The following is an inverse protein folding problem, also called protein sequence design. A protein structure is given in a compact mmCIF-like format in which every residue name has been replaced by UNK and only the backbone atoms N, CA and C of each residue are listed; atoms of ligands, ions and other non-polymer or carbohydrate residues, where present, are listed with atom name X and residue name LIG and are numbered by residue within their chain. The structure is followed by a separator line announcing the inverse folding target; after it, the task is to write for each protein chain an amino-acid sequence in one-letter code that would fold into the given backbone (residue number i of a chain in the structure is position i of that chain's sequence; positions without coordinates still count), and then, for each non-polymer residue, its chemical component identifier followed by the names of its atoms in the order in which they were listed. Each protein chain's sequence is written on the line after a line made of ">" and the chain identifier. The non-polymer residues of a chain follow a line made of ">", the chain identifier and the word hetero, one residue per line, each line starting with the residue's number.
data_IF_493535247590
#
_entry.id   IF_493535247590
#
_cell.length_a   1.000
_cell.length_b   1.000
_cell.length_c   1.000
_cell.angle_alpha   90.00
_cell.angle_beta   90.00
_cell.angle_gamma   90.00
#
_symmetry.space_group_name_H-M   'P 1'
#
loop_
_entity.id
_entity.type
_entity.pdbx_description
1 polymer ?
#
# COMPACT_ATOMS: atom_id res chain seq x y z
N UNK A 1 -33.38 -8.76 55.51
CA UNK A 1 -33.55 -8.28 53.79
C UNK A 1 -32.34 -8.13 53.63
N UNK A 2 -31.30 -8.57 52.73
CA UNK A 2 -30.26 -8.08 52.22
C UNK A 2 -30.22 -8.55 51.14
N UNK A 3 -30.48 -7.45 50.26
CA UNK A 3 -30.29 -7.89 48.61
C UNK A 3 -30.03 -6.54 47.85
N UNK A 4 -28.69 -6.65 47.80
CA UNK A 4 -27.78 -5.67 47.33
C UNK A 4 -26.45 -5.62 46.96
N UNK A 5 -25.42 -4.95 46.31
CA UNK A 5 -24.26 -5.34 46.54
C UNK A 5 -23.59 -6.62 45.63
N UNK A 6 -24.95 -6.97 44.12
CA UNK A 6 -23.92 -7.50 43.09
C UNK A 6 -24.11 -7.09 41.64
N UNK A 7 -23.47 -5.64 41.25
CA UNK A 7 -23.75 -5.22 40.33
C UNK A 7 -22.09 -4.46 40.24
N UNK A 8 -20.73 -4.67 41.14
CA UNK A 8 -19.98 -3.98 40.57
C UNK A 8 -18.84 -4.82 39.52
N UNK A 9 -18.97 -6.42 40.10
CA UNK A 9 -17.69 -6.85 38.86
C UNK A 9 -18.28 -7.23 37.49
N UNK A 10 -19.86 -6.96 37.21
CA UNK A 10 -20.33 -7.16 35.87
C UNK A 10 -19.98 -6.03 35.25
N UNK A 11 -19.96 -4.82 35.67
CA UNK A 11 -20.15 -3.39 35.12
C UNK A 11 -18.17 -3.16 34.80
N UNK A 12 -16.94 -3.91 35.17
CA UNK A 12 -15.82 -3.96 35.17
C UNK A 12 -15.70 -5.02 34.11
N UNK A 13 -16.10 -5.98 34.04
CA UNK A 13 -16.17 -7.10 32.62
C UNK A 13 -16.99 -6.11 31.60
N UNK A 14 -18.24 -5.85 31.59
CA UNK A 14 -18.19 -5.34 30.46
C UNK A 14 -18.01 -3.92 30.14
N UNK A 15 -16.79 -3.07 31.17
CA UNK A 15 -16.39 -2.00 30.65
C UNK A 15 -14.84 -2.57 29.57
N UNK A 16 -14.51 -3.96 30.22
CA UNK A 16 -12.97 -4.65 30.16
C UNK A 16 -13.68 -4.73 28.45
N UNK A 17 -14.96 -5.57 28.07
CA UNK A 17 -15.66 -6.21 27.01
C UNK A 17 -15.14 -5.00 26.22
N UNK A 18 -16.11 -3.45 26.25
CA UNK A 18 -16.51 -2.71 25.47
C UNK A 18 -15.13 -2.05 25.55
N UNK A 19 -13.94 -1.81 26.11
CA UNK A 19 -12.61 -1.57 25.93
C UNK A 19 -11.69 -2.05 24.57
N UNK A 20 -12.27 -3.79 25.09
CA UNK A 20 -11.36 -4.58 23.89
C UNK A 20 -11.84 -4.87 22.55
N UNK A 21 -13.47 -4.76 22.63
CA UNK A 21 -13.93 -4.81 21.11
C UNK A 21 -14.31 -3.13 20.73
N UNK A 22 -13.98 -2.07 21.63
CA UNK A 22 -13.70 -0.78 20.69
C UNK A 22 -12.31 -0.90 19.78
N UNK A 23 -11.16 -1.14 20.53
CA UNK A 23 -9.92 -1.36 20.49
C UNK A 23 -9.91 -1.94 19.02
N UNK A 24 -10.64 -3.51 19.11
CA UNK A 24 -10.43 -4.72 18.40
C UNK A 24 -11.11 -3.65 16.45
N UNK A 25 -12.57 -3.27 16.90
CA UNK A 25 -12.93 -2.48 15.69
C UNK A 25 -12.52 -1.59 15.40
N UNK A 26 -11.38 -0.59 15.97
CA UNK A 26 -10.56 0.22 15.39
C UNK A 26 -9.52 -0.34 14.91
N UNK A 27 -8.88 -1.37 15.44
CA UNK A 27 -7.61 -1.99 14.61
C UNK A 27 -8.41 -2.73 13.00
N UNK A 28 -9.77 -3.31 12.87
CA UNK A 28 -9.81 -3.51 11.49
C UNK A 28 -10.37 -2.83 10.74
N UNK A 29 -10.46 -1.49 11.36
CA UNK A 29 -11.26 -0.46 10.92
C UNK A 29 -9.67 0.09 9.93
N UNK A 30 -9.04 0.35 10.88
CA UNK A 30 -7.36 0.93 10.42
C UNK A 30 -6.74 0.13 9.76
N UNK A 31 -7.19 -1.50 9.53
CA UNK A 31 -6.66 -2.50 8.52
C UNK A 31 -7.05 -2.03 7.17
N UNK A 32 -8.65 -2.35 7.04
CA UNK A 32 -9.95 -2.11 6.13
C UNK A 32 -8.84 -0.79 5.53
N UNK A 33 -8.76 0.56 5.95
CA UNK A 33 -8.26 1.57 5.27
C UNK A 33 -6.92 1.32 4.60
N UNK A 34 -6.01 0.76 5.46
CA UNK A 34 -4.66 0.47 4.79
C UNK A 34 -4.51 -0.73 3.78
N UNK A 35 -5.63 -1.50 3.94
CA UNK A 35 -5.86 -2.89 2.63
C UNK A 35 -6.42 -2.08 1.83
N UNK A 36 -7.34 -1.03 1.56
CA UNK A 36 -8.43 -0.97 0.42
C UNK A 36 -7.42 0.38 -0.40
N UNK A 37 -6.49 1.46 0.83
CA UNK A 37 -5.60 2.17 -0.05
C UNK A 37 -4.60 1.56 -0.94
N UNK A 38 -3.94 0.79 -0.36
CA UNK A 38 -2.96 -0.08 -0.87
C UNK A 38 -3.66 -1.05 -2.45
N UNK A 39 -4.78 -1.60 -2.41
CA UNK A 39 -5.06 -2.45 -3.80
C UNK A 39 -5.77 -1.13 -4.51
N UNK A 40 -6.26 0.30 -3.96
CA UNK A 40 -6.12 1.47 -5.25
C UNK A 40 -5.27 1.87 -5.78
N UNK A 41 -3.96 1.83 -5.19
CA UNK A 41 -2.48 1.98 -5.46
C UNK A 41 -2.13 0.78 -6.54
N UNK A 42 -2.40 -0.36 -6.07
CA UNK A 42 -2.19 -1.34 -7.20
C UNK A 42 -2.86 -1.47 -8.25
N UNK A 43 -4.31 -0.98 -8.24
CA UNK A 43 -4.56 -0.71 -9.51
C UNK A 43 -4.56 0.59 -10.22
N UNK A 44 -3.75 1.58 -9.58
CA UNK A 44 -3.48 2.69 -9.81
C UNK A 44 -2.09 2.59 -11.18
N UNK A 45 -1.11 1.94 -10.45
CA UNK A 45 0.36 1.85 -11.09
C UNK A 45 -0.27 0.66 -12.44
N UNK A 46 -1.25 -0.27 -12.10
CA UNK A 46 -1.41 -1.36 -13.11
C UNK A 46 -1.83 -0.18 -14.29
N UNK A 47 -3.14 0.48 -14.61
CA UNK A 47 -3.57 1.22 -15.55
C UNK A 47 -2.99 2.36 -15.78
N UNK A 48 -2.09 3.55 -14.65
CA UNK A 48 -1.31 4.16 -15.00
C UNK A 48 0.03 4.09 -14.54
N UNK A 49 1.18 3.43 -14.79
CA UNK A 49 2.33 2.97 -14.73
C UNK A 49 3.08 4.25 -14.85
N UNK A 50 2.73 5.18 -15.09
CA UNK A 50 3.58 6.60 -15.04
C UNK A 50 2.89 7.36 -13.95
N UNK A 51 3.60 7.60 -12.66
CA UNK A 51 3.85 8.69 -12.49
C UNK A 51 5.20 9.15 -12.20
N UNK A 52 6.30 8.61 -12.35
CA UNK A 52 7.69 8.36 -12.33
C UNK A 52 8.53 7.17 -13.21
N UNK A 53 9.61 8.28 -13.96
CA UNK A 53 10.09 7.40 -15.03
C UNK A 53 11.48 6.65 -14.18
N UNK A 54 11.32 5.68 -14.00
CA UNK A 54 12.94 5.32 -13.77
C UNK A 54 14.11 4.94 -14.93
N UNK A 55 15.08 5.94 -14.69
CA UNK A 55 16.21 5.76 -15.74
C UNK A 55 16.72 4.50 -15.89
N UNK A 56 16.51 3.78 -17.03
CA UNK A 56 17.31 2.60 -17.22
C UNK A 56 19.24 2.77 -17.28
N UNK A 57 19.71 1.43 -16.98
CA UNK A 57 21.30 1.44 -17.55
C UNK A 57 21.12 1.15 -18.82
N UNK A 58 22.26 0.63 -19.56
CA UNK A 58 22.40 0.03 -20.52
C UNK A 58 22.15 -1.51 -20.53
N UNK A 59 21.54 -2.12 -19.57
CA UNK A 59 21.38 -3.38 -19.66
C UNK A 59 19.92 -3.45 -19.34
N UNK A 60 19.17 -2.60 -19.17
CA UNK A 60 17.51 -2.44 -19.09
C UNK A 60 17.25 -2.27 -17.63
N UNK A 61 17.91 -2.36 -16.52
CA UNK A 61 17.99 -2.48 -15.09
C UNK A 61 17.66 -1.26 -14.65
N UNK A 62 16.64 -0.53 -13.94
CA UNK A 62 16.56 1.10 -13.11
C UNK A 62 15.86 0.64 -11.88
N UNK A 63 16.31 1.59 -11.54
CA UNK A 63 15.15 1.67 -9.65
C UNK A 63 14.79 3.57 -9.83
N UNK A 64 14.05 3.55 -9.90
CA UNK A 64 13.20 4.41 -8.77
C UNK A 64 12.84 4.57 -7.41
N UNK A 65 13.62 5.88 -7.34
CA UNK A 65 13.18 6.48 -5.27
C UNK A 65 12.25 6.43 -4.78
N UNK A 66 11.61 6.37 -3.48
CA UNK A 66 10.19 6.41 -3.40
C UNK A 66 10.05 7.49 -3.34
N UNK A 67 8.74 7.30 -4.24
CA UNK A 67 7.53 8.74 -4.13
C UNK A 67 6.33 8.22 -4.67
N UNK A 68 5.38 9.06 -4.64
CA UNK A 68 3.91 9.22 -4.77
C UNK A 68 3.29 7.87 -5.81
N UNK A 69 2.68 6.85 -5.20
CA UNK A 69 1.99 5.93 -6.49
C UNK A 69 1.38 6.23 -7.90
N UNK A 70 0.31 7.25 -7.21
CA UNK A 70 -0.02 7.56 -8.36
C UNK A 70 -0.46 9.25 -8.14
N UNK A 71 -0.44 10.27 -9.39
CA UNK A 71 -0.55 11.69 -9.22
C UNK A 71 -1.58 11.90 -8.52
N UNK A 72 -1.62 12.72 -7.03
CA UNK A 72 -2.25 12.98 -6.70
C UNK A 72 -3.40 14.25 -6.82
N UNK A 73 -4.95 14.20 -6.98
CA UNK A 73 -5.67 15.16 -7.27
C UNK A 73 -5.49 16.56 -6.55
N UNK A 74 -5.25 16.52 -5.57
CA UNK A 74 -4.60 17.61 -4.75
C UNK A 74 -3.36 16.92 -3.65
N UNK A 75 -2.68 18.52 -3.40
CA UNK A 75 -1.79 17.83 -2.26
C UNK A 75 0.03 17.29 -3.36
N UNK A 76 0.43 16.49 -2.06
CA UNK A 76 2.24 16.06 -2.78
C UNK A 76 2.02 14.85 -2.57
N UNK A 77 1.43 13.80 -1.83
CA UNK A 77 1.47 12.59 -1.68
C UNK A 77 0.17 11.67 -2.11
N UNK A 78 -0.03 10.54 -2.63
CA UNK A 78 -0.25 9.28 -3.06
C UNK A 78 -1.59 9.20 -1.63
N UNK A 79 -2.69 9.89 -1.49
CA UNK A 79 -3.55 9.49 -0.59
C UNK A 79 -4.84 9.63 -0.37
N UNK A 80 -5.34 8.61 0.32
CA UNK A 80 -7.06 8.56 0.64
C UNK A 80 -7.66 8.41 1.49
N UNK A 81 -8.30 8.70 2.10
CA UNK A 81 -9.43 8.77 3.19
C UNK A 81 -10.45 7.71 3.44
N UNK A 82 -10.34 6.83 4.07
CA UNK A 82 -11.13 5.78 4.42
C UNK A 82 -11.76 5.62 5.76
N UNK A 83 -13.02 5.18 6.35
CA UNK A 83 -13.36 5.38 7.41
C UNK A 83 -13.07 6.25 8.76
N UNK A 84 -12.68 7.94 7.92
CA UNK A 84 -12.21 8.55 9.06
C UNK A 84 -10.69 8.54 9.31
N UNK A 85 -10.15 7.42 8.57
CA UNK A 85 -8.37 7.88 9.11
C UNK A 85 -7.76 8.20 7.66
N UNK A 86 -7.03 8.68 7.16
CA UNK A 86 -5.89 9.32 5.98
C UNK A 86 -5.10 8.48 5.82
N UNK A 87 -4.36 7.53 5.02
CA UNK A 87 -3.79 6.82 4.62
C UNK A 87 -2.95 7.44 3.67
N UNK A 88 -1.29 7.80 3.53
CA UNK A 88 -0.44 8.00 2.23
C UNK A 88 -0.12 6.51 2.00
N UNK A 89 0.12 6.79 0.67
CA UNK A 89 1.13 5.20 0.28
C UNK A 89 2.26 5.77 -0.62
N UNK A 90 3.12 5.20 -0.17
CA UNK A 90 4.58 5.65 -1.30
C UNK A 90 4.98 4.29 -1.96
N UNK A 91 5.50 4.67 -3.11
CA UNK A 91 6.14 3.60 -4.10
C UNK A 91 7.24 3.76 -4.54
N UNK A 92 8.12 2.46 -4.26
CA UNK A 92 9.57 2.18 -5.03
C UNK A 92 9.27 1.19 -5.96
N UNK A 93 9.85 1.70 -7.23
CA UNK A 93 9.97 0.77 -8.31
C UNK A 93 11.21 0.37 -9.35
N UNK A 94 11.55 -0.94 -9.12
CA UNK A 94 12.75 -1.47 -9.33
C UNK A 94 11.95 -2.09 -11.03
N UNK A 95 12.80 -1.84 -11.96
CA UNK A 95 12.33 -2.15 -13.56
C UNK A 95 13.67 -3.11 -13.84
N UNK A 96 13.33 -4.68 -14.26
CA UNK A 96 14.30 -5.60 -15.06
C UNK A 96 13.94 -6.09 -16.36
N UNK A 97 13.76 -5.38 -17.32
CA UNK A 97 13.48 -5.99 -18.98
C UNK A 97 13.80 -7.06 -19.04
N UNK A 98 14.99 -7.40 -18.97
CA UNK A 98 15.75 -9.17 -18.90
C UNK A 98 14.98 -10.03 -18.35
N UNK A 99 14.33 -9.91 -17.36
CA UNK A 99 13.57 -10.40 -16.72
C UNK A 99 12.35 -10.80 -17.04
N UNK A 100 11.49 -11.87 -16.36
CA UNK A 100 10.00 -12.26 -16.22
C UNK A 100 9.10 -11.37 -15.32
N UNK A 101 9.76 -10.99 -14.44
CA UNK A 101 9.36 -10.14 -13.42
C UNK A 101 10.11 -8.64 -13.77
N UNK A 102 9.18 -7.86 -15.02
CA UNK A 102 9.76 -6.88 -15.28
C UNK A 102 9.95 -5.82 -14.87
N UNK A 103 8.97 -5.55 -13.71
CA UNK A 103 8.55 -4.25 -12.90
C UNK A 103 8.35 -4.67 -11.14
N UNK A 104 8.71 -4.58 -10.50
CA UNK A 104 8.35 -5.11 -8.95
C UNK A 104 8.32 -3.34 -8.28
N UNK A 105 7.07 -3.45 -7.90
CA UNK A 105 6.62 -2.28 -6.61
C UNK A 105 6.70 -2.26 -5.51
N UNK A 106 7.44 -1.90 -4.24
CA UNK A 106 7.29 -1.85 -3.16
C UNK A 106 6.23 -0.86 -2.68
N UNK A 107 5.21 -0.96 -1.81
CA UNK A 107 4.68 0.06 -1.20
C UNK A 107 4.33 -0.04 0.43
N UNK A 108 4.27 0.92 0.77
CA UNK A 108 4.72 1.24 2.20
C UNK A 108 3.44 2.00 2.39
N UNK A 109 2.41 1.49 3.14
CA UNK A 109 1.46 2.92 3.76
C UNK A 109 1.44 3.08 4.99
N UNK A 110 1.07 4.11 5.19
CA UNK A 110 0.67 4.97 6.54
C UNK A 110 -0.39 5.59 6.75
N UNK A 111 -0.82 5.50 7.74
CA UNK A 111 -1.84 6.48 8.25
C UNK A 111 -1.33 7.80 8.78
N UNK A 112 -1.83 8.76 8.50
CA UNK A 112 -1.16 10.25 9.22
C UNK A 112 -1.89 10.44 10.36
N UNK A 113 -3.05 10.04 10.78
CA UNK A 113 -4.05 10.16 11.72
C UNK A 113 -2.58 9.37 12.92
N UNK A 114 -1.01 8.55 12.43
CA UNK A 114 -0.79 8.58 13.54
C UNK A 114 0.89 8.53 13.43
N UNK A 115 0.84 10.03 12.61
CA UNK A 115 2.22 10.69 13.11
C UNK A 115 3.22 9.90 11.73
N UNK A 116 3.12 9.14 11.00
CA UNK A 116 3.72 8.46 9.89
C UNK A 116 3.51 9.27 8.47
N UNK A 117 3.52 10.42 8.15
CA UNK A 117 2.74 11.14 7.13
C UNK A 117 4.02 11.72 6.15
N UNK A 118 5.27 11.58 6.76
CA UNK A 118 6.23 11.58 5.81
C UNK A 118 6.67 10.46 5.01
N UNK A 119 7.33 10.59 3.94
CA UNK A 119 8.00 9.40 3.10
C UNK A 119 9.05 8.88 3.58
N UNK A 120 10.24 9.22 4.27
CA UNK A 120 11.11 8.94 4.71
C UNK A 120 10.45 8.15 6.42
N UNK A 121 9.75 8.85 7.27
CA UNK A 121 8.86 7.79 8.19
C UNK A 121 8.09 6.35 8.06
N UNK A 122 7.42 6.65 6.45
CA UNK A 122 6.56 5.29 6.04
C UNK A 122 6.97 4.38 5.50
N UNK A 123 8.64 4.79 4.99
CA UNK A 123 9.22 3.64 4.18
C UNK A 123 9.91 3.32 5.65
N UNK A 124 10.32 3.49 6.16
CA UNK A 124 11.53 3.06 7.44
C UNK A 124 10.26 2.15 8.89
N UNK A 125 9.07 2.40 8.63
CA UNK A 125 8.47 1.94 9.46
C UNK A 125 6.78 2.13 8.77
N UNK A 126 6.60 1.23 7.80
CA UNK A 126 5.00 1.35 7.23
C UNK A 126 3.90 0.35 7.93
N UNK A 127 2.73 1.05 8.20
CA UNK A 127 1.90 0.28 8.94
C UNK A 127 1.49 -0.89 8.10
N UNK A 128 1.86 -0.84 6.58
CA UNK A 128 1.78 -1.94 6.02
C UNK A 128 2.30 -2.13 4.83
N UNK A 129 3.55 -3.08 4.06
CA UNK A 129 4.66 -2.76 3.61
C UNK A 129 3.29 -4.43 2.07
N UNK A 130 3.44 -3.86 1.23
CA UNK A 130 3.13 -4.58 -0.10
C UNK A 130 4.34 -4.56 -0.75
N UNK A 131 4.74 -5.80 -1.77
CA UNK A 131 5.53 -6.14 -2.72
C UNK A 131 4.81 -6.88 -4.06
N UNK A 132 4.60 -6.04 -4.94
CA UNK A 132 3.52 -6.18 -6.22
C UNK A 132 4.44 -6.75 -7.66
N UNK A 133 5.00 -7.76 -8.14
CA UNK A 133 5.46 -8.04 -9.47
C UNK A 133 4.26 -7.47 -10.47
N UNK A 134 4.92 -6.98 -11.83
CA UNK A 134 4.14 -6.98 -12.91
C UNK A 134 4.92 -7.34 -13.62
N UNK A 135 4.28 -8.15 -14.67
CA UNK A 135 5.17 -8.82 -16.01
C UNK A 135 4.17 -8.02 -17.55
N UNK A 136 4.76 -6.59 -17.30
CA UNK A 136 4.22 -5.48 -18.10
C UNK A 136 4.87 -6.02 -19.30
N UNK A 137 6.05 -6.53 -19.73
CA UNK A 137 6.59 -6.21 -20.80
C UNK A 137 7.14 -8.32 -21.44
N UNK A 138 7.30 -8.22 -22.66
CA UNK A 138 8.18 -9.54 -23.43
C UNK A 138 9.35 -9.54 -22.31
N UNK A 139 9.80 -10.93 -22.06
CA UNK A 139 11.38 -10.83 -21.66
C UNK A 139 12.66 -10.81 -22.59
N UNK A 140 13.77 -9.95 -22.26
CA UNK A 140 14.39 -9.40 -23.37
C UNK A 140 13.87 -7.77 -23.75
N UNK A 141 13.10 -7.29 -23.07
CA UNK A 141 12.14 -6.17 -23.53
C UNK A 141 11.18 -5.71 -25.11
N UNK A 142 10.12 -4.74 -24.29
CA UNK A 142 9.46 -3.96 -25.44
C UNK A 142 9.82 -2.94 -25.35
N UNK A 143 9.25 -1.67 -26.14
CA UNK A 143 9.67 -0.51 -26.14
C UNK A 143 8.78 -0.13 -24.63
N UNK A 144 9.67 0.47 -23.46
CA UNK A 144 9.03 0.87 -22.56
C UNK A 144 8.25 1.64 -22.23
N UNK A 145 7.07 1.28 -21.49
CA UNK A 145 5.84 1.85 -21.21
C UNK A 145 5.68 3.16 -20.85
N UNK A 146 6.37 4.27 -22.09
CA UNK A 146 6.80 5.39 -21.39
C UNK A 146 5.51 6.58 -21.95
N UNK A 147 4.29 5.75 -21.78
CA UNK A 147 3.47 5.92 -21.92
C UNK A 147 2.25 5.41 -20.99
N UNK A 148 0.98 6.12 -20.37
CA UNK A 148 0.22 4.96 -20.27
C UNK A 148 -0.93 3.91 -20.74
N UNK A 149 -0.52 3.03 -20.01
CA UNK A 149 -1.38 1.74 -21.03
C UNK A 149 -2.33 1.41 -21.66
N UNK A 150 -2.09 2.12 -22.96
CA UNK A 150 -3.44 2.53 -23.92
C UNK A 150 -3.95 0.59 -24.40
N UNK A 151 -5.02 0.54 -24.09
CA UNK A 151 -5.68 -1.13 -24.48
C UNK A 151 -6.03 -0.33 -25.29
N UNK A 152 -6.17 0.29 -26.34
CA UNK A 152 -6.50 0.46 -27.87
C UNK A 152 -5.02 0.55 -28.55
N UNK A 153 -4.12 0.23 -28.20
CA UNK A 153 -2.44 0.19 -29.00
C UNK A 153 -2.00 -1.13 -28.57
N UNK A 154 -2.11 -2.04 -27.56
CA UNK A 154 -1.39 -3.20 -27.45
C UNK A 154 -1.97 -3.64 -25.93
N UNK A 155 -0.77 -4.82 -25.88
CA UNK A 155 -1.15 -5.82 -24.60
C UNK A 155 -0.60 -4.71 -23.36
N UNK A 156 -1.25 -4.77 -22.20
CA UNK A 156 -0.73 -4.28 -20.46
C UNK A 156 -0.36 -5.09 -19.70
N UNK A 157 0.61 -5.76 -20.15
CA UNK A 157 1.55 -6.81 -19.30
C UNK A 157 0.41 -8.04 -19.28
N UNK A 158 0.53 -9.28 -18.75
CA UNK A 158 0.19 -10.30 -18.96
C UNK A 158 -0.34 -10.71 -17.43
N UNK A 159 0.17 -9.98 -16.56
CA UNK A 159 -0.03 -10.87 -14.81
C UNK A 159 0.35 -9.48 -13.78
N UNK A 160 -0.44 -9.73 -12.39
CA UNK A 160 0.35 -8.85 -11.51
C UNK A 160 0.04 -9.91 -10.54
N UNK A 161 1.54 -10.01 -9.59
CA UNK A 161 1.41 -10.96 -8.46
C UNK A 161 1.84 -9.85 -7.45
N UNK A 162 0.85 -10.33 -5.98
CA UNK A 162 1.37 -10.11 -4.52
C UNK A 162 2.24 -10.86 -4.22
N UNK A 163 3.96 -10.39 -3.98
CA UNK A 163 4.76 -10.93 -3.69
C UNK A 163 4.84 -11.02 -1.88
N UNK A 164 4.67 -9.95 -1.76
CA UNK A 164 4.52 -9.81 -0.37
C UNK A 164 3.56 -8.58 0.28
N UNK A 165 2.90 -9.22 1.59
CA UNK A 165 2.65 -8.30 2.58
C UNK A 165 2.00 -8.56 4.00
N UNK A 166 2.98 -7.55 4.28
CA UNK A 166 3.27 -7.59 5.74
C UNK A 166 3.04 -6.07 6.37
N UNK A 167 1.89 -6.56 7.60
CA UNK A 167 1.66 -5.69 8.59
C UNK A 167 3.18 -5.25 9.98
N UNK A 168 2.73 -3.92 10.07
CA UNK A 168 3.52 -3.26 11.32
C UNK A 168 3.67 -4.54 12.48
N UNK A 169 4.76 -4.51 13.01
CA UNK A 169 4.75 -6.09 14.13
C UNK A 169 4.67 -7.20 13.86
N UNK A 170 4.94 -7.63 12.67
CA UNK A 170 5.08 -8.90 12.21
C UNK A 170 6.42 -9.26 11.32
N UNK A 171 7.38 -8.57 11.98
CA UNK A 171 8.66 -9.24 11.45
C UNK A 171 8.84 -10.97 11.04
N UNK A 172 9.13 -11.08 9.91
CA UNK A 172 9.85 -12.43 9.69
C UNK A 172 11.14 -12.65 10.77
#
# INVERSE_FOLDING_TARGET
>A
MAVSLIVIPLADWAASSLNNTGTFQNVRTLDYALSSTVDTAIQAIRNTPVPTHPTLDSNGYGVQPVGYCWAPTSGTTSSLSVNGYSIDVWCQTTVSLPQAATRVVTLYACSTTFDHGSEAACQAAPQLEARVTFDDYPTNGGVTLVAQCNIETGSCGFSQSITRWVWAGQAN
#
